data_IF_974890681375
#
_entry.id   IF_974890681375
#
_cell.length_a   1.000
_cell.length_b   1.000
_cell.length_c   1.000
_cell.angle_alpha   90.00
_cell.angle_beta   90.00
_cell.angle_gamma   90.00
#
_symmetry.space_group_name_H-M   'P 1'
#
loop_
_entity.id
_entity.type
_entity.pdbx_description
1 polymer ?
#
# COMPACT_ATOMS: atom_id res chain seq x y z
N UNK A 1 -55.46 -37.65 22.00
CA UNK A 1 -54.48 -36.72 22.46
C UNK A 1 -53.59 -35.82 21.39
N UNK A 2 -53.87 -34.28 21.76
CA UNK A 2 -53.24 -33.97 20.74
C UNK A 2 -52.00 -34.03 20.69
N UNK A 3 -51.59 -33.71 19.69
CA UNK A 3 -49.93 -34.17 19.52
C UNK A 3 -49.63 -32.50 19.79
N UNK A 4 -49.00 -31.88 20.71
CA UNK A 4 -48.59 -30.56 21.07
C UNK A 4 -47.05 -30.90 20.08
N UNK A 5 -47.28 -30.26 18.80
CA UNK A 5 -46.51 -30.10 17.78
C UNK A 5 -44.89 -29.15 18.29
N UNK A 6 -43.99 -29.32 19.77
CA UNK A 6 -42.90 -28.11 19.50
C UNK A 6 -42.76 -27.52 18.44
N UNK A 7 -42.65 -26.24 18.22
CA UNK A 7 -42.35 -25.75 17.34
C UNK A 7 -41.05 -25.93 16.97
N UNK A 8 -40.54 -25.95 15.34
CA UNK A 8 -39.54 -26.47 14.85
C UNK A 8 -37.96 -25.57 15.60
N UNK A 9 -36.88 -26.03 16.36
CA UNK A 9 -35.80 -25.77 16.76
C UNK A 9 -35.20 -24.83 15.81
N UNK A 10 -34.44 -23.76 16.14
CA UNK A 10 -34.07 -22.97 14.73
C UNK A 10 -32.10 -23.82 15.15
N UNK A 11 -32.11 -24.28 14.06
CA UNK A 11 -31.03 -24.75 13.61
C UNK A 11 -30.04 -23.85 13.02
N UNK A 12 -28.49 -23.99 12.85
CA UNK A 12 -27.18 -23.18 12.74
C UNK A 12 -27.45 -21.52 12.76
N UNK A 13 -27.02 -21.35 11.94
CA UNK A 13 -26.69 -19.08 12.36
C UNK A 13 -28.40 -18.66 13.13
N UNK A 14 -29.12 -19.16 12.86
CA UNK A 14 -31.00 -18.76 13.36
C UNK A 14 -30.36 -19.10 14.95
N UNK A 15 -29.96 -20.44 15.14
CA UNK A 15 -29.77 -20.78 16.77
C UNK A 15 -28.77 -19.79 17.57
N UNK A 16 -27.90 -19.37 16.74
CA UNK A 16 -27.06 -18.30 17.66
C UNK A 16 -27.46 -16.75 17.42
N UNK A 17 -27.96 -16.71 16.69
CA UNK A 17 -28.76 -15.31 16.90
C UNK A 17 -30.06 -15.22 18.00
N UNK A 18 -30.58 -16.58 17.97
CA UNK A 18 -31.76 -16.60 19.43
C UNK A 18 -31.09 -16.87 20.66
N UNK A 19 -29.88 -17.53 20.63
CA UNK A 19 -29.01 -17.78 21.88
C UNK A 19 -28.89 -16.20 22.49
N UNK A 20 -27.91 -15.44 21.41
CA UNK A 20 -27.32 -14.60 22.12
C UNK A 20 -28.71 -13.84 22.14
N UNK A 21 -30.18 -13.32 21.60
CA UNK A 21 -31.29 -12.62 21.82
C UNK A 21 -31.49 -12.88 23.50
N UNK A 22 -31.69 -13.89 23.49
CA UNK A 22 -31.93 -14.71 24.92
C UNK A 22 -31.02 -14.23 26.00
N UNK A 23 -30.17 -14.44 25.80
CA UNK A 23 -28.55 -14.21 26.41
C UNK A 23 -29.24 -12.75 26.90
N UNK A 24 -29.31 -11.57 26.03
CA UNK A 24 -29.33 -10.19 26.61
C UNK A 24 -30.78 -10.01 27.13
N UNK A 25 -31.71 -10.86 26.70
CA UNK A 25 -33.17 -10.64 27.63
C UNK A 25 -32.63 -11.20 28.80
N UNK A 26 -32.32 -12.00 28.95
CA UNK A 26 -31.85 -12.00 30.74
C UNK A 26 -30.66 -11.72 31.17
N UNK A 27 -30.04 -11.08 30.82
CA UNK A 27 -29.16 -10.03 31.25
C UNK A 27 -29.85 -8.40 31.84
N UNK A 28 -30.60 -8.36 30.67
CA UNK A 28 -32.02 -7.07 31.18
C UNK A 28 -33.08 -7.61 31.91
N UNK A 29 -33.09 -8.55 33.12
CA UNK A 29 -33.71 -9.47 34.37
C UNK A 29 -35.11 -9.68 33.02
N UNK A 30 -35.26 -10.35 32.09
CA UNK A 30 -36.18 -10.78 31.75
C UNK A 30 -37.90 -9.95 31.26
N UNK A 31 -37.24 -9.09 30.85
CA UNK A 31 -38.37 -7.86 31.11
C UNK A 31 -39.30 -8.09 29.78
N UNK A 32 -41.01 -7.95 30.17
CA UNK A 32 -42.00 -8.63 29.62
C UNK A 32 -41.55 -7.89 28.10
N UNK A 33 -42.25 -8.88 26.94
CA UNK A 33 -42.48 -8.33 25.33
C UNK A 33 -42.88 -7.48 25.67
N UNK A 34 -43.81 -6.54 26.23
CA UNK A 34 -44.70 -5.45 25.93
C UNK A 34 -44.04 -4.57 26.63
N UNK A 35 -43.30 -4.51 27.90
CA UNK A 35 -42.34 -3.93 28.43
C UNK A 35 -41.16 -2.98 27.08
N UNK A 36 -40.50 -4.41 26.63
CA UNK A 36 -39.39 -3.91 25.69
C UNK A 36 -40.70 -3.09 24.47
N UNK A 37 -41.38 -3.43 23.63
CA UNK A 37 -42.34 -2.68 22.90
C UNK A 37 -42.10 -1.28 23.13
N UNK A 38 -42.54 -0.93 24.20
CA UNK A 38 -42.98 -0.03 25.06
C UNK A 38 -41.41 1.16 25.04
N UNK A 39 -40.44 0.56 25.68
CA UNK A 39 -39.05 1.04 25.43
C UNK A 39 -38.52 1.21 24.33
N UNK A 40 -38.77 0.87 23.48
CA UNK A 40 -38.35 0.79 22.07
C UNK A 40 -39.49 1.99 20.94
N UNK A 41 -40.75 2.27 21.63
CA UNK A 41 -41.51 3.32 21.05
C UNK A 41 -41.63 4.80 21.89
N UNK A 42 -40.85 4.16 22.81
CA UNK A 42 -39.70 5.76 24.05
C UNK A 42 -39.11 6.46 23.14
N UNK A 43 -37.79 5.95 22.03
CA UNK A 43 -36.64 5.78 21.74
C UNK A 43 -36.87 6.82 20.49
N UNK A 44 -36.06 7.75 20.13
CA UNK A 44 -36.12 8.75 19.47
C UNK A 44 -35.08 8.23 18.30
N UNK A 45 -34.77 7.47 18.18
CA UNK A 45 -32.99 6.64 17.78
C UNK A 45 -34.22 5.22 16.88
N UNK A 46 -35.29 5.14 17.12
CA UNK A 46 -36.04 4.21 16.58
C UNK A 46 -35.69 3.69 15.32
N UNK A 47 -35.39 2.09 14.73
CA UNK A 47 -35.37 2.02 13.12
C UNK A 47 -36.73 1.42 13.09
N UNK A 48 -37.60 1.07 13.75
CA UNK A 48 -39.07 0.04 13.86
C UNK A 48 -39.73 0.27 14.31
N UNK A 49 -41.05 0.10 13.89
CA UNK A 49 -42.02 -0.14 14.91
C UNK A 49 -42.09 -1.22 15.39
N UNK A 50 -41.59 -2.25 15.94
CA UNK A 50 -41.32 -3.80 16.63
C UNK A 50 -42.58 -3.65 17.91
N UNK A 51 -43.82 -4.71 17.57
CA UNK A 51 -44.60 -4.76 18.29
C UNK A 51 -44.01 -5.87 19.00
N UNK A 52 -45.05 -6.07 20.57
CA UNK A 52 -44.67 -7.25 21.64
C UNK A 52 -44.73 -8.66 20.72
N UNK A 53 -45.37 -9.07 19.55
CA UNK A 53 -45.66 -10.21 19.29
C UNK A 53 -44.03 -10.36 18.25
N UNK A 54 -43.71 -9.14 17.62
CA UNK A 54 -42.73 -9.23 16.81
C UNK A 54 -41.47 -9.17 17.74
N UNK A 55 -41.46 -8.87 18.62
CA UNK A 55 -39.96 -9.16 19.92
C UNK A 55 -40.39 -10.39 20.22
N UNK A 56 -41.42 -11.01 20.75
CA UNK A 56 -41.70 -12.11 21.21
C UNK A 56 -41.16 -13.11 20.06
N UNK A 57 -41.81 -13.20 18.78
CA UNK A 57 -41.31 -13.80 17.56
C UNK A 57 -39.43 -13.99 17.26
N UNK A 58 -39.07 -12.93 17.47
CA UNK A 58 -37.49 -12.70 17.16
C UNK A 58 -36.83 -13.40 18.48
N UNK A 59 -36.80 -13.11 19.50
CA UNK A 59 -36.31 -13.58 21.20
C UNK A 59 -36.94 -15.40 21.11
N UNK A 60 -37.73 -15.58 20.63
CA UNK A 60 -38.31 -17.20 20.95
C UNK A 60 -38.06 -17.94 19.31
N UNK A 61 -37.30 -17.09 18.45
CA UNK A 61 -36.81 -17.98 17.38
C UNK A 61 -38.19 -18.68 16.61
N UNK A 62 -39.16 -18.00 15.95
CA UNK A 62 -39.96 -18.26 15.72
C UNK A 62 -39.96 -17.75 14.24
N UNK A 63 -39.51 -16.63 13.85
CA UNK A 63 -38.96 -16.14 12.76
C UNK A 63 -37.84 -15.17 12.64
N UNK A 64 -37.27 -15.36 11.64
CA UNK A 64 -35.84 -14.24 11.25
C UNK A 64 -36.45 -12.99 10.96
N UNK A 65 -36.37 -12.00 12.03
CA UNK A 65 -36.60 -10.52 11.69
C UNK A 65 -35.47 -9.86 10.74
N UNK A 66 -35.93 -8.90 10.43
CA UNK A 66 -35.22 -7.67 9.74
C UNK A 66 -34.31 -6.71 10.78
N UNK A 67 -33.53 -6.76 10.34
CA UNK A 67 -32.16 -5.82 10.81
C UNK A 67 -32.82 -4.57 11.73
N UNK A 68 -33.47 -3.68 11.19
CA UNK A 68 -34.38 -2.58 11.81
C UNK A 68 -35.18 -2.97 13.33
N UNK A 69 -35.49 -4.17 13.30
CA UNK A 69 -36.25 -5.04 14.24
C UNK A 69 -35.17 -5.39 15.52
N UNK A 70 -33.96 -6.13 15.52
CA UNK A 70 -32.74 -6.80 15.74
C UNK A 70 -32.19 -5.48 16.78
N UNK A 71 -31.65 -4.36 16.13
CA UNK A 71 -30.69 -3.67 16.36
C UNK A 71 -31.83 -2.72 17.51
N UNK A 72 -33.58 -2.01 17.34
CA UNK A 72 -34.13 -1.51 18.14
C UNK A 72 -34.63 -2.30 19.56
N UNK A 73 -34.39 -3.68 19.37
CA UNK A 73 -34.51 -4.72 20.52
C UNK A 73 -33.11 -4.85 21.21
N UNK A 74 -31.92 -4.68 20.51
CA UNK A 74 -30.82 -4.76 21.43
C UNK A 74 -30.24 -3.73 21.93
N UNK A 75 -30.76 -2.58 21.49
CA UNK A 75 -30.41 -1.26 21.79
C UNK A 75 -31.65 -1.29 23.04
N UNK A 76 -32.66 -1.46 23.34
CA UNK A 76 -33.42 -1.30 24.39
C UNK A 76 -33.04 -2.15 25.46
N UNK A 77 -32.55 -3.58 25.19
CA UNK A 77 -32.03 -4.30 26.19
C UNK A 77 -30.41 -4.03 26.69
N UNK A 78 -29.87 -3.45 25.73
CA UNK A 78 -28.20 -3.76 26.60
C UNK A 78 -28.55 -2.39 27.51
N UNK A 79 -28.96 -1.15 27.42
CA UNK A 79 -29.14 0.06 28.47
C UNK A 79 -29.88 -0.77 29.86
N UNK A 80 -30.91 -1.77 29.41
CA UNK A 80 -31.32 -2.22 31.18
C UNK A 80 -30.88 -3.29 31.65
N UNK A 81 -29.51 -3.51 30.71
CA UNK A 81 -28.32 -4.70 31.76
C UNK A 81 -28.13 -4.35 32.93
N UNK A 82 -27.52 -5.03 34.00
CA UNK A 82 -27.06 -4.53 35.07
C UNK A 82 -25.46 -5.66 35.04
N UNK A 83 -24.47 -4.82 35.11
CA UNK A 83 -24.40 -3.16 34.77
C UNK A 83 -24.66 -2.51 33.30
N UNK A 84 -24.98 -2.00 33.23
CA UNK A 84 -25.49 -1.30 31.71
C UNK A 84 -24.45 -1.79 30.66
N UNK A 85 -24.55 -2.35 29.41
CA UNK A 85 -23.71 -2.94 28.59
C UNK A 85 -24.24 -1.47 27.28
N UNK A 86 -22.60 -1.40 27.14
CA UNK A 86 -22.68 -0.29 25.89
C UNK A 86 -23.55 -0.66 24.43
N UNK A 87 -24.49 0.09 24.01
CA UNK A 87 -25.24 -0.35 22.80
C UNK A 87 -24.83 -0.29 21.60
N UNK A 88 -24.23 0.66 21.64
CA UNK A 88 -22.77 0.51 20.22
C UNK A 88 -22.36 -1.09 20.17
N UNK A 89 -21.76 -1.57 21.03
CA UNK A 89 -20.82 -2.94 21.24
C UNK A 89 -21.60 -3.96 21.19
N UNK A 90 -22.60 -3.87 21.86
CA UNK A 90 -24.12 -4.79 21.74
C UNK A 90 -24.53 -4.73 20.07
N UNK A 91 -25.14 -3.72 19.67
CA UNK A 91 -25.63 -3.73 18.47
C UNK A 91 -24.53 -4.62 17.16
N UNK A 92 -22.92 -3.47 17.57
CA UNK A 92 -21.86 -4.38 16.81
C UNK A 92 -21.74 -5.92 17.27
N UNK A 93 -22.15 -6.51 17.80
CA UNK A 93 -22.12 -8.02 18.33
C UNK A 93 -23.34 -8.50 17.72
N UNK A 94 -24.31 -7.88 17.04
CA UNK A 94 -25.65 -8.70 17.09
C UNK A 94 -25.58 -8.76 15.32
N UNK A 95 -25.17 -7.26 14.62
CA UNK A 95 -25.04 -7.35 12.98
C UNK A 95 -24.69 -8.40 12.56
N UNK A 96 -23.32 -9.36 12.79
CA UNK A 96 -23.16 -10.22 11.96
C UNK A 96 -24.00 -11.76 12.29
N UNK A 97 -24.17 -11.97 12.96
CA UNK A 97 -25.56 -12.70 13.85
C UNK A 97 -26.33 -12.86 12.76
N UNK A 98 -26.70 -11.71 12.97
CA UNK A 98 -28.29 -11.63 11.79
C UNK A 98 -27.69 -11.25 10.24
N UNK A 99 -26.82 -11.25 9.64
CA UNK A 99 -26.13 -11.41 8.62
C UNK A 99 -26.54 -12.84 8.35
N UNK A 100 -25.25 -13.70 9.09
CA UNK A 100 -25.39 -14.95 8.97
C UNK A 100 -26.63 -16.05 8.64
N UNK A 101 -27.23 -15.49 9.72
CA UNK A 101 -28.82 -15.90 9.19
C UNK A 101 -29.21 -15.80 7.77
N UNK A 102 -29.15 -14.26 7.40
CA UNK A 102 -30.01 -14.00 5.93
C UNK A 102 -28.62 -14.49 4.38
N UNK A 103 -27.60 -14.27 4.80
CA UNK A 103 -26.62 -14.63 3.65
C UNK A 103 -25.12 -16.06 3.65
N UNK A 104 -25.31 -16.58 5.06
CA UNK A 104 -24.95 -17.80 5.14
C UNK A 104 -23.84 -17.36 5.72
N UNK A 105 -22.15 -18.28 5.97
CA UNK A 105 -21.09 -17.88 6.26
C UNK A 105 -20.50 -16.95 6.03
N UNK A 106 -21.12 -16.49 4.68
CA UNK A 106 -20.52 -15.20 4.09
C UNK A 106 -20.99 -13.94 5.05
N UNK A 107 -22.43 -13.76 5.13
CA UNK A 107 -22.35 -12.64 6.20
C UNK A 107 -22.15 -12.95 7.68
N UNK A 108 -21.31 -13.80 8.17
CA UNK A 108 -20.94 -14.18 9.72
C UNK A 108 -19.65 -13.42 9.62
N UNK A 109 -19.12 -12.43 8.61
CA UNK A 109 -17.53 -11.85 8.56
C UNK A 109 -17.69 -10.32 8.76
N UNK A 110 -17.31 -9.40 9.50
CA UNK A 110 -18.05 -8.22 8.95
C UNK A 110 -17.42 -7.62 7.78
N UNK A 111 -18.00 -6.52 7.78
CA UNK A 111 -17.74 -5.70 6.44
C UNK A 111 -16.99 -4.94 6.76
N UNK A 112 -16.16 -4.10 5.95
CA UNK A 112 -14.83 -3.53 6.00
C UNK A 112 -15.04 -2.25 6.97
N UNK A 113 -16.40 -1.76 6.56
CA UNK A 113 -16.54 -0.62 7.41
C UNK A 113 -16.62 -0.87 9.47
N UNK A 114 -17.76 -2.34 9.38
CA UNK A 114 -17.21 -2.73 10.72
C UNK A 114 -16.21 -2.61 11.50
N UNK A 115 -14.75 -3.24 10.44
CA UNK A 115 -13.25 -3.62 10.53
C UNK A 115 -12.83 -1.79 11.19
N UNK A 116 -13.06 -0.82 10.59
CA UNK A 116 -12.92 -0.09 10.26
C UNK A 116 -13.00 1.02 11.92
N UNK A 117 -14.31 0.57 12.19
CA UNK A 117 -14.94 1.43 13.51
C UNK A 117 -14.79 0.27 14.72
N UNK A 118 -14.79 -1.02 14.67
CA UNK A 118 -14.49 -2.22 15.48
C UNK A 118 -12.80 -2.33 15.98
N UNK A 119 -12.11 -1.77 15.27
CA UNK A 119 -10.88 -2.54 14.69
C UNK A 119 -10.65 -4.05 14.32
N UNK A 120 -9.24 -4.14 13.89
CA UNK A 120 -8.80 -5.40 13.35
C UNK A 120 -8.61 -6.92 14.23
N UNK A 121 -9.13 -6.12 15.81
CA UNK A 121 -9.32 -7.70 16.73
C UNK A 121 -7.78 -8.10 17.29
N UNK A 122 -7.63 -8.65 18.37
CA UNK A 122 -6.08 -8.65 19.09
C UNK A 122 -6.08 -8.04 20.05
N UNK A 123 -6.21 -7.06 20.34
CA UNK A 123 -5.77 -6.02 21.56
C UNK A 123 -6.13 -6.83 22.93
N UNK A 124 -7.19 -7.63 23.30
CA UNK A 124 -7.54 -8.47 24.74
C UNK A 124 -6.68 -9.59 24.09
N UNK A 125 -5.79 -10.04 23.12
CA UNK A 125 -4.78 -11.24 23.36
C UNK A 125 -5.79 -12.57 22.53
N UNK A 126 -7.37 -12.35 22.14
CA UNK A 126 -7.93 -13.47 21.65
C UNK A 126 -7.69 -13.75 19.96
N UNK A 127 -7.83 -14.47 19.47
CA UNK A 127 -7.68 -15.17 17.75
C UNK A 127 -9.24 -14.79 17.68
N UNK A 128 -9.19 -13.87 16.44
CA UNK A 128 -10.43 -13.35 16.24
C UNK A 128 -10.18 -14.13 14.70
N UNK A 129 -11.65 -14.44 13.76
CA UNK A 129 -11.73 -14.82 12.46
C UNK A 129 -10.82 -13.36 11.64
N UNK A 130 -11.02 -12.37 11.80
CA UNK A 130 -10.45 -10.98 11.23
C UNK A 130 -8.87 -10.99 11.52
N UNK A 131 -8.00 -11.52 12.47
CA UNK A 131 -6.86 -12.08 12.34
C UNK A 131 -6.25 -12.80 11.62
N UNK A 132 -6.92 -13.76 11.21
CA UNK A 132 -6.92 -15.11 10.48
C UNK A 132 -6.76 -15.02 8.88
N UNK A 133 -8.08 -14.16 8.64
CA UNK A 133 -8.20 -13.44 7.48
C UNK A 133 -6.87 -12.60 7.25
N UNK A 134 -7.02 -11.79 7.92
CA UNK A 134 -5.07 -10.95 7.45
C UNK A 134 -4.26 -11.48 7.42
N UNK A 135 -4.01 -12.59 8.39
CA UNK A 135 -2.89 -13.23 8.02
C UNK A 135 -2.57 -14.22 6.56
N UNK A 136 -3.49 -14.62 6.09
CA UNK A 136 -4.58 -15.29 4.69
C UNK A 136 -4.68 -14.46 3.45
N UNK A 137 -4.48 -12.96 3.40
CA UNK A 137 -4.45 -11.73 2.53
C UNK A 137 -3.46 -11.33 2.73
N UNK A 138 -2.50 -11.47 3.05
CA UNK A 138 -0.97 -11.32 3.37
C UNK A 138 0.35 -11.06 2.63
N UNK A 139 0.04 -10.78 1.69
CA UNK A 139 1.37 -11.13 0.27
C UNK A 139 2.71 -11.33 1.08
N UNK A 140 3.19 -10.60 2.07
CA UNK A 140 4.56 -10.89 2.44
C UNK A 140 4.66 -12.51 2.84
N UNK A 141 3.75 -13.28 3.17
CA UNK A 141 3.65 -14.45 2.99
C UNK A 141 3.89 -15.28 2.14
N UNK A 142 3.77 -14.34 0.74
CA UNK A 142 3.72 -15.34 -0.71
C UNK A 142 5.00 -14.94 -1.60
N UNK A 143 5.37 -13.73 -1.55
CA UNK A 143 6.15 -12.90 -2.38
C UNK A 143 7.11 -11.92 -1.67
N UNK A 144 7.71 -11.65 -2.69
CA UNK A 144 8.92 -10.41 -2.30
C UNK A 144 8.47 -9.40 -2.95
N UNK A 145 7.51 -8.25 -1.97
CA UNK A 145 7.51 -7.17 -2.73
C UNK A 145 8.78 -6.12 -3.01
N UNK A 146 8.29 -5.58 -4.37
CA UNK A 146 9.47 -5.00 -5.48
C UNK A 146 9.35 -3.43 -4.22
N UNK A 147 10.72 -2.96 -3.38
CA UNK A 147 10.98 -1.98 -2.81
C UNK A 147 10.19 -0.64 -3.42
N UNK A 148 10.13 -0.65 -4.79
CA UNK A 148 9.63 1.00 -4.91
C UNK A 148 8.20 0.61 -4.86
N UNK A 149 6.87 -0.04 -4.56
CA UNK A 149 6.01 0.13 -4.08
C UNK A 149 5.90 0.17 -2.92
N UNK A 150 7.07 0.27 -1.88
CA UNK A 150 6.62 0.45 -0.14
C UNK A 150 7.53 2.24 -0.24
N UNK A 151 8.19 2.91 -1.14
CA UNK A 151 8.73 4.10 -1.27
C UNK A 151 7.04 5.42 -0.80
N UNK A 152 7.29 5.64 -0.16
CA UNK A 152 6.78 6.98 0.25
C UNK A 152 6.55 8.25 -1.07
N UNK A 153 4.34 8.04 -1.25
CA UNK A 153 3.81 8.64 -3.11
C UNK A 153 2.97 9.12 -2.31
N UNK A 154 2.68 10.09 -3.41
CA UNK A 154 1.11 10.39 -2.97
C UNK A 154 0.16 9.70 -3.95
N UNK A 155 -1.13 9.11 -3.38
CA UNK A 155 -1.66 8.20 -4.11
C UNK A 155 -2.64 8.92 -5.73
N UNK A 156 -2.18 8.38 -6.78
CA UNK A 156 -2.94 9.22 -7.87
C UNK A 156 -4.90 8.97 -7.89
N UNK A 157 -5.19 7.62 -7.24
CA UNK A 157 -6.47 7.66 -7.60
C UNK A 157 -6.94 6.94 -5.69
N UNK A 158 -7.93 7.71 -5.80
CA UNK A 158 -8.72 7.28 -3.83
C UNK A 158 -8.88 5.82 -3.94
N UNK A 159 -8.47 5.39 -2.65
CA UNK A 159 -9.27 3.90 -2.44
C UNK A 159 -10.38 3.38 -2.91
N UNK A 160 -11.48 4.54 -2.72
CA UNK A 160 -12.56 3.65 -3.21
C UNK A 160 -12.86 3.54 -4.44
N UNK A 161 -12.19 4.47 -4.54
CA UNK A 161 -12.31 4.16 -6.79
C UNK A 161 -11.92 3.15 -7.29
N UNK A 162 -10.43 2.76 -6.53
CA UNK A 162 -9.39 1.84 -6.76
C UNK A 162 -10.14 0.34 -6.72
N UNK A 163 -10.74 0.13 -5.29
CA UNK A 163 -11.51 -0.98 -4.81
C UNK A 163 -12.90 -1.15 -5.61
N UNK A 164 -13.52 -0.50 -6.23
CA UNK A 164 -14.45 -0.58 -7.20
C UNK A 164 -14.14 -1.12 -8.80
N UNK A 165 -13.04 -0.20 -9.18
CA UNK A 165 -12.48 -1.15 -9.95
C UNK A 165 -11.87 -2.35 -10.05
N UNK A 166 -11.77 -2.89 -9.16
CA UNK A 166 -10.80 -3.74 -8.61
C UNK A 166 -11.84 -4.91 -8.84
N UNK A 167 -13.04 -4.92 -8.10
CA UNK A 167 -14.22 -5.30 -8.23
C UNK A 167 -14.40 -6.24 -9.75
N UNK A 168 -15.06 -4.75 -10.45
CA UNK A 168 -14.92 -5.13 -11.75
C UNK A 168 -14.37 -6.00 -12.27
N UNK A 169 -12.59 -5.59 -12.00
CA UNK A 169 -12.29 -6.36 -13.22
C UNK A 169 -12.01 -8.07 -12.78
N UNK A 170 -12.24 -7.99 -10.98
CA UNK A 170 -12.59 -9.42 -10.59
C UNK A 170 -13.59 -10.33 -11.23
N UNK A 171 -14.98 -9.52 -11.55
CA UNK A 171 -15.87 -10.25 -12.03
C UNK A 171 -16.09 -10.25 -13.32
N UNK A 172 -15.28 -9.60 -14.29
CA UNK A 172 -15.05 -9.58 -15.58
C UNK A 172 -13.97 -10.54 -16.30
N UNK A 173 -13.04 -11.00 -15.18
CA UNK A 173 -11.84 -11.50 -15.38
C UNK A 173 -11.85 -12.95 -14.72
N UNK A 174 -12.52 -12.62 -13.90
CA UNK A 174 -12.14 -13.77 -12.73
C UNK A 174 -10.97 -13.82 -11.43
N UNK A 175 -11.57 -14.07 -10.56
CA UNK A 175 -10.79 -13.81 -8.98
C UNK A 175 -9.15 -14.45 -9.39
N UNK A 176 -9.02 -15.44 -9.66
CA UNK A 176 -7.79 -16.34 -9.93
C UNK A 176 -6.69 -15.24 -10.63
N UNK A 177 -7.54 -15.18 -12.07
CA UNK A 177 -6.78 -14.26 -12.95
C UNK A 177 -6.02 -13.03 -11.84
N UNK A 178 -6.99 -12.12 -11.82
CA UNK A 178 -6.97 -10.84 -10.87
C UNK A 178 -5.98 -10.96 -9.66
N UNK A 179 -5.99 -11.83 -8.77
CA UNK A 179 -4.92 -11.94 -7.50
C UNK A 179 -3.60 -12.49 -8.77
N UNK A 180 -3.15 -13.35 -9.54
CA UNK A 180 -2.58 -13.30 -9.99
C UNK A 180 -1.64 -12.32 -10.79
N UNK A 181 -2.55 -11.10 -11.11
CA UNK A 181 -1.96 -9.79 -12.08
C UNK A 181 -1.46 -9.22 -11.06
N UNK A 182 -1.90 -8.71 -9.89
CA UNK A 182 -1.79 -8.22 -8.74
C UNK A 182 -0.66 -8.40 -8.01
N UNK A 183 -0.19 -9.65 -7.88
CA UNK A 183 1.07 -10.50 -7.08
C UNK A 183 2.33 -10.15 -8.46
N UNK A 184 1.81 -10.09 -9.40
CA UNK A 184 3.12 -9.97 -10.38
C UNK A 184 3.28 -8.39 -10.55
N UNK A 185 2.29 -7.80 -10.31
CA UNK A 185 2.48 -6.34 -10.17
C UNK A 185 3.48 -6.07 -8.73
N UNK A 186 2.85 -6.62 -7.53
CA UNK A 186 3.79 -6.31 -6.02
C UNK A 186 4.85 -6.96 -6.39
N UNK A 187 5.48 -7.92 -7.03
CA UNK A 187 6.80 -7.85 -7.61
C UNK A 187 7.68 -7.30 -8.54
N UNK A 188 7.04 -6.22 -8.98
CA UNK A 188 7.66 -5.30 -10.32
C UNK A 188 7.62 -5.65 -11.47
N UNK A 189 6.71 -6.75 -11.94
CA UNK A 189 6.32 -7.18 -12.96
C UNK A 189 5.13 -6.61 -13.89
N UNK A 190 5.25 -5.27 -14.22
CA UNK A 190 4.29 -4.41 -14.87
C UNK A 190 3.47 -4.87 -16.36
N UNK A 191 2.72 -4.85 -16.12
CA UNK A 191 1.75 -5.42 -17.55
C UNK A 191 2.39 -4.00 -18.57
N UNK A 192 2.79 -4.18 -19.63
CA UNK A 192 3.08 -3.24 -20.47
C UNK A 192 3.55 -1.94 -20.31
N UNK A 193 4.40 -2.12 -18.83
CA UNK A 193 5.59 -1.12 -18.98
C UNK A 193 6.54 -1.16 -19.76
N UNK A 194 7.27 -0.02 -20.59
CA UNK A 194 8.37 0.18 -21.36
C UNK A 194 9.78 0.06 -19.97
N UNK A 195 10.87 -0.56 -20.82
CA UNK A 195 11.94 -1.14 -20.00
C UNK A 195 12.41 0.22 -19.51
N UNK A 196 12.74 -0.01 -18.36
CA UNK A 196 13.65 1.23 -17.34
C UNK A 196 13.01 2.31 -16.86
N UNK A 197 11.51 2.48 -17.34
CA UNK A 197 10.39 2.94 -16.05
C UNK A 197 9.04 2.56 -15.82
N UNK A 198 8.73 1.42 -15.15
CA UNK A 198 7.21 1.29 -14.52
C UNK A 198 7.01 2.43 -13.88
N UNK A 199 5.77 2.71 -15.06
CA UNK A 199 4.73 3.89 -14.34
C UNK A 199 5.28 4.75 -13.50
N UNK A 200 6.51 5.37 -13.55
CA UNK A 200 6.95 6.20 -12.85
C UNK A 200 7.53 6.00 -11.20
N UNK A 201 7.79 4.82 -10.82
CA UNK A 201 8.56 4.15 -10.25
C UNK A 201 9.99 4.10 -10.18
N UNK A 202 10.87 4.95 -9.26
CA UNK A 202 11.75 5.13 -9.10
C UNK A 202 12.58 3.68 -8.59
N UNK A 203 13.57 3.26 -9.14
CA UNK A 203 14.11 2.01 -8.32
C UNK A 203 15.77 2.53 -7.89
N UNK A 204 15.58 2.93 -6.50
CA UNK A 204 16.88 3.49 -5.81
C UNK A 204 18.42 3.01 -6.45
N UNK A 205 18.30 1.59 -5.96
CA UNK A 205 18.93 0.80 -6.26
C UNK A 205 19.62 0.44 -7.30
N UNK A 206 18.79 0.66 -8.33
CA UNK A 206 19.16 0.20 -9.84
C UNK A 206 19.48 1.83 -10.69
N UNK A 207 19.02 2.57 -9.84
CA UNK A 207 19.43 4.39 -10.38
C UNK A 207 20.56 4.26 -9.75
N UNK A 208 21.28 3.98 -8.88
CA UNK A 208 22.67 3.87 -8.35
C UNK A 208 23.08 2.88 -8.91
N UNK A 209 22.93 1.59 -9.79
CA UNK A 209 23.84 0.45 -10.35
C UNK A 209 24.09 1.16 -11.54
N UNK A 210 23.03 2.24 -12.55
CA UNK A 210 22.91 2.47 -13.75
C UNK A 210 23.83 4.14 -13.88
N UNK A 211 23.97 4.65 -12.39
CA UNK A 211 25.05 6.33 -12.49
C UNK A 211 26.07 5.64 -12.28
N UNK A 212 26.17 4.42 -11.79
CA UNK A 212 28.00 3.62 -11.64
C UNK A 212 27.95 2.91 -12.84
N UNK A 213 27.84 2.21 -13.74
CA UNK A 213 27.72 2.11 -14.97
C UNK A 213 27.87 3.34 -15.59
N UNK A 214 27.10 4.68 -15.64
CA UNK A 214 27.41 5.85 -16.46
C UNK A 214 28.55 5.93 -15.89
N UNK A 215 29.15 6.42 -14.77
CA UNK A 215 30.15 6.96 -14.35
C UNK A 215 31.37 6.20 -15.18
N UNK A 216 31.55 4.60 -14.75
CA UNK A 216 32.52 3.89 -15.05
C UNK A 216 32.44 3.69 -16.37
N UNK A 217 32.03 4.07 -17.53
CA UNK A 217 31.59 3.97 -18.75
C UNK A 217 32.46 5.59 -19.17
N UNK A 218 32.14 7.05 -18.55
CA UNK A 218 32.44 8.01 -18.53
C UNK A 218 33.86 8.24 -18.10
N UNK A 219 34.07 7.45 -17.83
CA UNK A 219 35.83 7.59 -16.95
C UNK A 219 36.43 6.67 -18.00
N UNK A 220 36.33 5.53 -18.89
CA UNK A 220 37.06 5.08 -19.66
C UNK A 220 36.85 5.96 -20.99
N UNK A 221 35.95 6.55 -21.36
CA UNK A 221 35.71 7.36 -22.59
C UNK A 221 36.44 8.97 -22.06
N UNK A 222 36.51 9.57 -20.70
CA UNK A 222 37.50 10.55 -20.49
C UNK A 222 39.00 9.98 -20.92
N UNK A 223 39.12 8.69 -20.19
CA UNK A 223 40.89 8.55 -20.44
C UNK A 223 41.10 8.17 -21.95
N UNK A 224 39.93 7.71 -22.53
CA UNK A 224 40.63 7.77 -23.82
C UNK A 224 40.61 9.04 -25.03
N UNK A 225 39.91 10.14 -24.45
CA UNK A 225 39.62 10.95 -25.23
C UNK A 225 40.93 11.65 -24.37
N UNK A 226 41.26 11.96 -23.34
CA UNK A 226 42.71 12.75 -22.67
C UNK A 226 43.77 12.20 -23.65
N UNK A 227 44.40 11.29 -23.89
CA UNK A 227 44.77 10.58 -24.77
C UNK A 227 45.38 11.10 -26.21
N UNK A 228 44.23 11.71 -26.61
CA UNK A 228 44.26 12.39 -27.61
C UNK A 228 44.10 14.34 -27.63
N UNK A 229 43.90 14.35 -26.52
CA UNK A 229 43.90 15.89 -26.31
C UNK A 229 44.54 15.78 -24.98
N UNK A 230 45.71 16.46 -24.88
CA UNK A 230 46.03 16.21 -23.65
C UNK A 230 46.07 18.06 -22.60
N UNK A 231 45.82 19.03 -23.11
CA UNK A 231 45.13 20.18 -22.91
C UNK A 231 43.42 20.16 -22.53
N UNK A 232 42.82 19.14 -22.51
CA UNK A 232 41.64 18.71 -22.55
C UNK A 232 41.11 19.36 -21.11
N UNK A 233 41.47 18.73 -20.23
CA UNK A 233 40.94 18.73 -18.57
C UNK A 233 41.32 20.54 -18.33
N UNK A 234 42.63 20.82 -19.04
CA UNK A 234 42.44 22.68 -18.05
C UNK A 234 40.98 23.69 -19.06
N UNK A 235 41.24 23.44 -20.18
CA UNK A 235 40.22 23.48 -20.90
C UNK A 235 39.11 24.21 -20.49
N UNK A 236 38.18 22.22 -20.14
CA UNK A 236 36.95 22.25 -19.62
C UNK A 236 37.09 22.73 -18.45
N UNK A 237 37.91 22.74 -17.64
CA UNK A 237 37.50 23.56 -16.19
C UNK A 237 37.40 24.71 -16.00
N UNK A 238 37.84 25.24 -17.42
CA UNK A 238 37.70 27.10 -17.58
C UNK A 238 36.45 26.84 -18.27
N UNK A 239 36.08 25.83 -19.19
CA UNK A 239 34.90 26.04 -19.68
C UNK A 239 33.83 25.98 -18.47
N UNK A 240 33.82 25.10 -17.55
CA UNK A 240 32.82 24.77 -16.83
C UNK A 240 32.83 26.39 -15.58
N UNK A 241 33.56 26.49 -15.11
CA UNK A 241 34.31 28.24 -14.59
C UNK A 241 33.08 29.43 -15.14
N UNK A 242 33.14 28.98 -16.76
CA UNK A 242 32.80 29.98 -17.62
C UNK A 242 31.29 30.15 -17.66
N UNK A 243 30.85 28.72 -17.40
CA UNK A 243 29.21 27.83 -17.76
C UNK A 243 28.22 28.70 -16.69
N UNK A 244 27.89 30.14 -17.02
CA UNK A 244 26.66 30.17 -16.36
C UNK A 244 25.12 30.00 -16.29
N UNK A 245 25.22 28.56 -17.01
CA UNK A 245 23.85 27.63 -17.06
C UNK A 245 23.43 26.67 -16.14
N UNK A 246 24.86 26.43 -15.61
CA UNK A 246 24.98 25.34 -14.39
C UNK A 246 24.34 25.76 -13.13
N UNK A 247 23.64 24.16 -13.11
CA UNK A 247 23.00 24.47 -11.50
C UNK A 247 23.40 25.31 -10.24
N UNK A 248 22.61 25.42 -9.48
CA UNK A 248 23.24 26.60 -8.06
C UNK A 248 23.48 24.99 -7.46
N UNK A 249 22.75 24.40 -7.13
CA UNK A 249 23.31 23.11 -6.06
C UNK A 249 24.44 22.42 -6.73
N UNK A 250 24.54 21.96 -7.81
CA UNK A 250 26.18 21.64 -8.87
C UNK A 250 27.32 22.66 -8.62
N UNK A 251 26.51 23.58 -9.01
CA UNK A 251 28.30 24.50 -8.45
C UNK A 251 28.72 24.92 -7.57
N UNK A 252 27.43 24.89 -6.39
CA UNK A 252 27.67 24.46 -5.19
C UNK A 252 29.09 23.10 -4.56
N UNK A 253 28.48 22.34 -4.88
CA UNK A 253 29.21 21.23 -4.89
C UNK A 253 30.51 20.81 -5.41
N UNK A 254 30.91 21.35 -6.82
CA UNK A 254 31.79 21.74 -7.48
C UNK A 254 33.37 23.09 -6.01
N UNK A 255 32.23 23.33 -5.79
CA UNK A 255 33.13 24.83 -5.29
C UNK A 255 33.58 24.34 -3.89
N UNK A 256 32.62 23.15 -3.26
CA UNK A 256 33.26 22.32 -2.00
C UNK A 256 34.45 21.94 -2.16
N UNK A 257 34.23 20.96 -3.26
CA UNK A 257 35.24 19.84 -3.94
C UNK A 257 36.49 20.19 -4.38
N UNK A 258 36.51 21.88 -4.50
CA UNK A 258 37.58 22.64 -5.27
C UNK A 258 38.20 23.31 -3.82
N UNK A 259 37.92 22.85 -2.89
CA UNK A 259 38.05 23.44 -1.98
C UNK A 259 39.35 22.82 -1.18
N UNK A 260 39.18 21.50 -1.60
CA UNK A 260 40.16 20.23 -1.05
C UNK A 260 41.43 20.45 -1.76
N UNK A 261 42.28 20.73 -1.10
CA UNK A 261 43.96 20.92 -1.84
C UNK A 261 44.44 19.97 -2.36
N UNK A 262 44.05 18.89 -1.28
CA UNK A 262 44.50 17.26 -1.54
C UNK A 262 43.85 16.62 -2.96
N UNK A 263 42.63 16.70 -3.15
CA UNK A 263 42.13 16.80 -3.88
C UNK A 263 42.47 17.01 -5.23
N UNK A 264 42.41 18.69 -5.05
CA UNK A 264 42.90 19.32 -6.50
C UNK A 264 44.09 19.16 -6.92
N UNK A 265 44.83 18.52 -5.79
CA UNK A 265 46.30 18.19 -6.27
C UNK A 265 46.75 16.77 -6.95
N UNK A 266 45.64 15.48 -6.99
CA UNK A 266 45.50 14.91 -8.18
C UNK A 266 44.57 14.53 -9.09
N UNK A 267 43.49 15.54 -8.83
CA UNK A 267 43.28 16.10 -10.07
C UNK A 267 44.67 16.90 -11.08
N UNK A 268 45.41 17.39 -10.79
CA UNK A 268 46.11 18.48 -11.46
C UNK A 268 47.18 16.92 -12.32
N UNK A 269 47.46 16.51 -11.20
CA UNK A 269 48.80 15.56 -11.81
C UNK A 269 47.81 14.02 -12.88
N UNK A 270 46.18 14.53 -13.21
CA UNK A 270 45.71 13.67 -14.15
C UNK A 270 46.18 13.59 -15.54
N UNK A 271 46.84 12.25 -16.03
CA UNK A 271 47.13 12.75 -17.36
C UNK A 271 46.87 10.83 -17.47
N UNK A 272 46.45 10.48 -19.13
CA UNK A 272 46.41 8.98 -19.64
C UNK A 272 47.25 8.37 -18.78
N UNK A 273 48.73 8.42 -18.23
CA UNK A 273 49.45 7.22 -18.20
C UNK A 273 49.38 7.48 -16.16
N UNK A 274 49.20 8.36 -15.62
CA UNK A 274 48.54 8.43 -14.34
C UNK A 274 47.61 8.28 -13.80
N UNK A 275 46.16 7.83 -14.51
CA UNK A 275 44.49 7.75 -14.53
C UNK A 275 44.32 6.82 -13.81
N UNK A 276 45.41 5.42 -13.39
CA UNK A 276 45.18 4.68 -12.77
C UNK A 276 45.93 4.84 -11.54
N UNK A 277 46.30 5.74 -10.87
CA UNK A 277 46.97 6.12 -9.44
C UNK A 277 46.28 6.67 -8.89
N UNK A 278 45.06 7.69 -8.78
CA UNK A 278 44.41 8.47 -8.94
C UNK A 278 43.29 8.03 -7.90
N UNK A 279 42.70 8.65 -6.61
CA UNK A 279 41.60 8.17 -6.19
C UNK A 279 40.37 8.30 -7.05
N UNK A 280 39.28 7.77 -7.12
CA UNK A 280 38.05 7.63 -7.29
C UNK A 280 37.31 8.71 -7.14
N UNK A 281 37.67 9.78 -6.11
CA UNK A 281 37.21 11.05 -5.74
C UNK A 281 37.76 11.86 -6.47
N UNK A 282 39.12 11.91 -7.32
CA UNK A 282 39.72 11.93 -7.93
C UNK A 282 38.63 11.91 -9.76
N UNK A 283 38.28 10.83 -10.15
CA UNK A 283 37.87 10.76 -11.56
C UNK A 283 36.49 11.10 -11.09
N UNK A 284 36.28 11.41 -9.77
CA UNK A 284 34.65 12.01 -10.06
C UNK A 284 34.72 13.40 -10.56
N UNK A 285 35.68 14.22 -9.99
CA UNK A 285 35.92 15.77 -10.13
C UNK A 285 35.91 15.92 -11.25
N UNK A 286 37.23 15.33 -12.16
CA UNK A 286 37.22 14.92 -13.42
C UNK A 286 36.20 14.44 -14.01
N UNK A 287 35.38 13.72 -13.75
CA UNK A 287 34.20 13.61 -14.64
C UNK A 287 33.18 14.39 -14.62
N UNK A 288 32.76 15.23 -13.15
CA UNK A 288 32.07 16.34 -13.47
C UNK A 288 32.72 17.75 -14.14
N UNK A 289 34.09 17.95 -14.96
CA UNK A 289 34.56 18.99 -15.34
C UNK A 289 34.74 18.94 -16.91
N UNK A 290 34.73 17.50 -17.58
CA UNK A 290 34.86 17.00 -18.89
C UNK A 290 33.30 16.42 -19.17
N UNK A 291 32.66 16.22 -18.33
CA UNK A 291 31.08 15.41 -18.88
C UNK A 291 29.92 16.63 -18.69
N UNK A 292 29.24 17.26 -19.41
CA UNK A 292 28.60 17.66 -19.11
C UNK A 292 26.86 17.26 -18.23
N UNK A 293 26.90 16.05 -19.28
CA UNK A 293 25.68 14.96 -18.86
C UNK A 293 26.04 13.64 -19.60
N UNK A 294 25.45 12.18 -18.54
CA UNK A 294 25.42 11.14 -19.47
C UNK A 294 23.55 10.95 -19.25
N UNK A 295 23.82 10.36 -20.84
CA UNK A 295 22.17 10.00 -20.51
C UNK A 295 21.73 8.38 -20.76
N UNK A 296 21.36 7.60 -20.42
CA UNK A 296 20.64 6.40 -20.64
C UNK A 296 20.18 6.36 -21.98
N UNK A 297 20.24 5.34 -22.95
CA UNK A 297 19.58 5.60 -24.34
C UNK A 297 19.09 4.84 -25.24
N UNK A 298 19.90 3.23 -24.15
CA UNK A 298 19.73 1.41 -24.21
C UNK A 298 19.46 0.75 -23.48
N UNK A 299 18.69 -0.55 -23.74
CA UNK A 299 18.43 -1.04 -22.41
C UNK A 299 20.15 -2.65 -22.11
N UNK A 300 19.50 -2.70 -20.92
CA UNK A 300 20.34 -2.97 -19.91
C UNK A 300 21.59 -4.28 -20.55
N UNK A 301 21.02 -5.15 -21.54
CA UNK A 301 21.62 -6.23 -22.30
C UNK A 301 22.79 -5.61 -23.38
N UNK A 302 22.59 -4.14 -23.87
CA UNK A 302 23.53 -3.64 -24.73
C UNK A 302 24.80 -3.17 -23.99
N UNK A 303 26.17 -3.30 -25.09
CA UNK A 303 27.31 -2.76 -24.48
C UNK A 303 27.07 -1.22 -24.15
N UNK A 304 27.81 -0.78 -23.17
CA UNK A 304 27.83 0.60 -22.34
C UNK A 304 28.20 1.23 -23.68
N UNK A 305 28.70 1.64 -24.63
CA UNK A 305 28.30 2.18 -26.03
C UNK A 305 27.35 2.79 -26.28
N UNK A 306 26.53 1.25 -26.43
CA UNK A 306 25.54 1.52 -27.23
C UNK A 306 24.38 2.09 -26.29
N UNK A 307 24.02 2.24 -24.45
CA UNK A 307 23.65 2.12 -23.59
C UNK A 307 23.44 3.80 -23.14
N UNK A 308 24.57 4.59 -23.37
CA UNK A 308 25.09 5.47 -22.56
C UNK A 308 25.51 6.84 -24.06
N UNK A 309 24.71 7.62 -23.38
CA UNK A 309 24.67 9.05 -24.05
C UNK A 309 25.22 10.03 -23.81
N UNK A 310 27.20 10.79 -23.55
CA UNK A 310 27.92 11.56 -23.39
C UNK A 310 27.82 13.13 -24.24
N UNK A 311 27.08 13.98 -23.44
CA UNK A 311 27.66 14.92 -23.75
C UNK A 311 28.70 15.52 -23.49
N UNK A 312 29.38 15.93 -24.16
CA UNK A 312 30.75 16.46 -23.61
C UNK A 312 30.35 18.25 -23.22
N UNK A 313 31.42 18.48 -22.14
CA UNK A 313 31.21 20.33 -22.28
C UNK A 313 31.44 20.76 -23.21
N UNK A 314 33.34 20.17 -23.42
CA UNK A 314 33.94 20.74 -24.87
C UNK A 314 33.72 20.00 -25.68
N UNK A 315 32.78 20.14 -27.22
CA UNK A 315 32.58 19.08 -27.91
C UNK A 315 33.80 18.27 -28.31
N UNK A 316 33.59 17.33 -29.15
CA UNK A 316 34.95 17.06 -29.60
C UNK A 316 35.02 17.46 -30.86
N UNK A 317 36.82 17.43 -30.99
CA UNK A 317 36.78 18.29 -32.56
C UNK A 317 36.07 17.67 -33.65
N UNK A 318 35.06 18.27 -34.89
CA UNK A 318 34.94 17.12 -35.59
C UNK A 318 35.92 17.17 -36.35
N UNK A 319 35.94 15.22 -36.97
CA UNK A 319 37.14 15.31 -38.00
C UNK A 319 36.03 15.81 -39.38
N UNK A 320 37.40 16.95 -39.51
CA UNK A 320 37.39 17.58 -41.32
C UNK A 320 38.21 16.28 -41.60
#
# INVERSE_FOLDING_TARGET
>A
MAASSAPPQPEGPHKDLVEALQELHRAAGLLSFRKVSTLIRGRDDRLSDASHESVRSAVQGIRVPRWETVHDIVTALAGQCSPPRDEDLETARFLPLWRAVREGESGALKSFQELVNGGWGGEDGKWTPEMIMGILVNPFSAIEIHPSLAAPHEPLVPEDHWVQAMMRFIEEQGAEHALRVLLHTLKGDYIGAAEGSPYGYSNPDREAMEAYAAFRYGCQEIHRRLRREPNLLAESIRAMRADETMDRDDRAEMLENESDVSLMHEVMIVTPDTWDEVSEEAHHMVFGYLIKQVSPVGPLGLPDAERFRITWRIPEPTAE
#
